data_IF_421897245863
#
_entry.id   IF_421897245863
#
_cell.length_a   1.000
_cell.length_b   1.000
_cell.length_c   1.000
_cell.angle_alpha   90.00
_cell.angle_beta   90.00
_cell.angle_gamma   90.00
#
_symmetry.space_group_name_H-M   'P 1'
#
loop_
_entity.id
_entity.type
_entity.pdbx_description
1 polymer ?
2 non-polymer ?
3 non-polymer ?
4 water ?
#
# COMPACT_ATOMS: atom_id res chain seq x y z
N UNK A 7 -6.87 -15.73 -7.04
CA UNK A 7 -7.91 -15.33 -6.01
C UNK A 7 -7.39 -14.12 -5.24
N UNK A 8 -8.18 -13.65 -4.28
CA UNK A 8 -7.85 -12.49 -3.43
C UNK A 8 -8.95 -12.14 -2.45
N UNK A 9 -8.85 -10.95 -1.86
CA UNK A 9 -9.84 -10.39 -0.93
C UNK A 9 -10.56 -9.25 -1.60
N UNK A 10 -11.86 -9.16 -1.49
CA UNK A 10 -12.61 -8.11 -2.18
C UNK A 10 -13.46 -7.32 -1.20
N UNK A 11 -13.65 -6.05 -1.57
CA UNK A 11 -14.54 -5.12 -0.84
C UNK A 11 -15.27 -4.32 -1.91
N UNK A 12 -16.59 -4.43 -1.97
CA UNK A 12 -17.32 -3.84 -3.08
C UNK A 12 -16.82 -4.41 -4.40
N UNK A 13 -16.48 -3.52 -5.34
CA UNK A 13 -16.00 -3.92 -6.68
C UNK A 13 -14.49 -4.04 -6.73
N UNK A 14 -13.80 -3.75 -5.65
CA UNK A 14 -12.32 -3.78 -5.63
C UNK A 14 -11.84 -5.15 -5.16
N UNK A 15 -10.82 -5.66 -5.85
CA UNK A 15 -10.18 -6.95 -5.49
C UNK A 15 -8.71 -6.71 -5.20
N UNK A 16 -8.24 -7.19 -4.07
CA UNK A 16 -6.81 -7.18 -3.73
C UNK A 16 -6.26 -8.59 -3.94
N UNK A 17 -5.09 -8.68 -4.60
CA UNK A 17 -4.44 -9.98 -4.85
C UNK A 17 -2.96 -9.89 -4.57
N UNK A 18 -2.39 -11.04 -4.20
CA UNK A 18 -0.94 -11.15 -4.05
C UNK A 18 -0.52 -12.55 -4.49
N UNK A 19 0.71 -12.63 -4.98
CA UNK A 19 1.38 -13.92 -5.20
C UNK A 19 2.57 -14.06 -4.23
N UNK A 20 2.68 -13.19 -3.23
CA UNK A 20 3.79 -13.30 -2.27
C UNK A 20 5.06 -12.66 -2.78
N UNK A 21 5.04 -11.92 -3.87
CA UNK A 21 6.23 -11.24 -4.36
C UNK A 21 6.68 -10.19 -3.34
N UNK A 22 7.98 -9.97 -3.26
CA UNK A 22 8.60 -8.99 -2.36
C UNK A 22 9.52 -8.12 -3.20
N UNK A 23 9.26 -6.82 -3.28
CA UNK A 23 9.94 -5.93 -4.23
C UNK A 23 10.07 -4.53 -3.63
N UNK A 24 11.02 -3.76 -4.16
CA UNK A 24 11.09 -2.31 -3.91
C UNK A 24 9.84 -1.61 -4.49
N UNK A 25 9.64 -0.35 -4.11
CA UNK A 25 8.43 0.36 -4.56
C UNK A 25 8.34 0.40 -6.10
N UNK A 26 9.43 0.80 -6.74
CA UNK A 26 9.37 0.95 -8.21
C UNK A 26 9.09 -0.40 -8.89
N UNK A 27 9.73 -1.46 -8.40
CA UNK A 27 9.52 -2.79 -8.99
C UNK A 27 8.09 -3.29 -8.69
N UNK A 28 7.58 -2.96 -7.51
CA UNK A 28 6.21 -3.35 -7.12
C UNK A 28 5.18 -2.65 -8.02
N UNK A 29 5.40 -1.34 -8.24
CA UNK A 29 4.50 -0.58 -9.11
C UNK A 29 4.49 -1.21 -10.52
N UNK A 30 5.68 -1.58 -11.00
CA UNK A 30 5.76 -2.17 -12.34
C UNK A 30 5.03 -3.51 -12.40
N UNK A 31 5.18 -4.34 -11.37
CA UNK A 31 4.48 -5.65 -11.33
C UNK A 31 2.98 -5.44 -11.43
N UNK A 32 2.43 -4.55 -10.59
CA UNK A 32 0.97 -4.41 -10.61
C UNK A 32 0.48 -3.81 -11.95
N UNK A 33 1.23 -2.86 -12.48
CA UNK A 33 0.82 -2.22 -13.73
C UNK A 33 0.86 -3.25 -14.88
N UNK A 34 1.91 -4.06 -14.92
CA UNK A 34 2.00 -5.08 -15.99
C UNK A 34 0.87 -6.11 -15.86
N UNK A 35 0.32 -6.29 -14.65
CA UNK A 35 -0.85 -7.15 -14.38
C UNK A 35 -2.17 -6.43 -14.64
N UNK A 36 -2.13 -5.19 -15.13
CA UNK A 36 -3.32 -4.35 -15.46
C UNK A 36 -4.07 -3.95 -14.20
N UNK A 37 -3.34 -3.78 -13.10
CA UNK A 37 -3.88 -3.20 -11.86
C UNK A 37 -2.97 -2.08 -11.39
N UNK A 38 -2.99 -1.85 -10.09
CA UNK A 38 -2.12 -0.87 -9.44
C UNK A 38 -1.83 -1.34 -8.02
N UNK A 39 -0.91 -0.69 -7.34
CA UNK A 39 -0.63 -1.07 -5.95
C UNK A 39 -1.88 -0.84 -5.07
N UNK A 40 -1.99 -1.63 -4.03
CA UNK A 40 -3.09 -1.52 -3.06
C UNK A 40 -3.24 -0.07 -2.61
N UNK A 41 -4.47 0.42 -2.72
CA UNK A 41 -4.81 1.83 -2.42
C UNK A 41 -6.05 1.85 -1.54
N UNK A 42 -5.97 1.42 -0.28
CA UNK A 42 -7.18 1.35 0.55
C UNK A 42 -7.73 2.75 0.80
N UNK A 43 -9.01 2.91 0.48
CA UNK A 43 -9.71 4.21 0.55
C UNK A 43 -10.75 4.25 1.69
N UNK A 44 -10.79 3.19 2.49
CA UNK A 44 -11.78 3.07 3.56
C UNK A 44 -11.27 2.06 4.57
N UNK A 45 -11.88 2.11 5.77
CA UNK A 45 -11.63 1.10 6.82
C UNK A 45 -11.81 -0.31 6.25
N UNK A 46 -12.90 -0.56 5.56
CA UNK A 46 -13.19 -1.91 5.06
C UNK A 46 -12.10 -2.34 4.08
N UNK A 47 -11.69 -1.47 3.16
CA UNK A 47 -10.60 -1.85 2.25
C UNK A 47 -9.30 -2.08 3.03
N UNK A 48 -9.02 -1.22 4.00
CA UNK A 48 -7.79 -1.39 4.79
C UNK A 48 -7.76 -2.75 5.48
N UNK A 49 -8.90 -3.17 6.03
CA UNK A 49 -8.97 -4.45 6.73
C UNK A 49 -8.72 -5.63 5.78
N UNK A 50 -9.21 -5.53 4.54
CA UNK A 50 -8.94 -6.60 3.55
C UNK A 50 -7.45 -6.70 3.25
N UNK A 51 -6.78 -5.58 3.02
CA UNK A 51 -5.34 -5.58 2.78
C UNK A 51 -4.64 -6.19 3.99
N UNK A 52 -5.04 -5.77 5.18
CA UNK A 52 -4.41 -6.20 6.44
C UNK A 52 -4.51 -7.71 6.59
N UNK A 53 -5.64 -8.29 6.26
CA UNK A 53 -5.77 -9.76 6.35
C UNK A 53 -4.69 -10.44 5.51
N UNK A 54 -4.44 -9.91 4.34
CA UNK A 54 -3.42 -10.50 3.45
C UNK A 54 -2.01 -10.33 4.00
N UNK A 55 -1.71 -9.17 4.57
CA UNK A 55 -0.42 -8.95 5.25
C UNK A 55 -0.23 -9.96 6.39
N UNK A 56 -1.28 -10.20 7.18
CA UNK A 56 -1.16 -11.14 8.31
C UNK A 56 -0.91 -12.54 7.76
N UNK A 57 -1.60 -12.91 6.70
CA UNK A 57 -1.45 -14.27 6.12
C UNK A 57 -0.03 -14.46 5.61
N UNK A 58 0.50 -13.45 4.90
CA UNK A 58 1.84 -13.54 4.28
C UNK A 58 2.96 -13.26 5.27
N UNK A 59 2.65 -12.69 6.43
CA UNK A 59 3.62 -12.37 7.48
C UNK A 59 4.68 -11.40 6.97
N UNK A 60 4.26 -10.40 6.19
CA UNK A 60 5.21 -9.44 5.58
C UNK A 60 4.45 -8.14 5.38
N UNK A 61 5.02 -7.04 5.87
CA UNK A 61 4.45 -5.71 5.58
C UNK A 61 4.38 -5.52 4.06
N UNK A 62 3.36 -4.79 3.61
CA UNK A 62 3.13 -4.56 2.19
C UNK A 62 3.27 -3.07 1.85
N UNK A 63 3.62 -2.80 0.59
CA UNK A 63 3.45 -1.43 0.07
C UNK A 63 1.98 -1.10 -0.13
N UNK A 64 1.69 0.18 0.12
CA UNK A 64 0.53 0.84 -0.47
C UNK A 64 1.00 1.68 -1.66
N UNK A 65 0.07 2.18 -2.48
CA UNK A 65 0.45 2.95 -3.67
C UNK A 65 0.96 4.34 -3.31
N UNK A 66 0.49 4.88 -2.19
CA UNK A 66 0.55 6.33 -1.98
C UNK A 66 1.97 6.77 -1.64
N UNK A 67 2.32 7.96 -2.07
CA UNK A 67 3.68 8.48 -1.83
C UNK A 67 3.64 10.00 -1.78
N UNK A 68 4.68 10.60 -1.25
CA UNK A 68 4.74 12.08 -1.18
C UNK A 68 5.90 12.59 -2.02
N UNK A 69 6.21 11.91 -3.12
CA UNK A 69 7.41 12.34 -3.88
C UNK A 69 7.14 13.73 -4.48
N UNK A 70 5.90 14.11 -4.84
CA UNK A 70 5.59 15.40 -5.53
C UNK A 70 5.74 16.59 -4.56
N UNK A 71 5.02 16.54 -3.44
CA UNK A 71 5.06 17.53 -2.33
C UNK A 71 5.22 16.78 -1.01
N UNK A 72 6.39 16.95 -0.38
CA UNK A 72 6.77 16.35 0.93
C UNK A 72 5.61 16.53 1.91
N UNK A 73 5.17 15.43 2.53
CA UNK A 73 4.11 15.41 3.56
C UNK A 73 2.71 15.30 2.97
N UNK A 74 2.54 15.51 1.66
CA UNK A 74 1.22 15.36 0.99
C UNK A 74 1.18 14.00 0.30
N UNK A 75 0.57 13.01 0.93
CA UNK A 75 0.54 11.66 0.31
C UNK A 75 -0.58 11.60 -0.70
N UNK A 76 -0.27 11.11 -1.89
CA UNK A 76 -1.23 11.05 -3.01
C UNK A 76 -1.29 9.65 -3.63
N UNK A 77 -2.42 9.32 -4.25
CA UNK A 77 -2.63 8.14 -5.12
C UNK A 77 -1.91 8.30 -6.48
N UNK A 78 -1.93 7.26 -7.34
CA UNK A 78 -1.33 7.37 -8.69
C UNK A 78 -2.05 8.36 -9.64
N UNK A 79 -3.24 8.82 -9.24
CA UNK A 79 -3.99 9.89 -9.91
C UNK A 79 -3.38 11.26 -9.58
N UNK A 80 -2.56 11.37 -8.53
CA UNK A 80 -2.11 12.62 -7.92
C UNK A 80 -3.06 13.24 -6.91
N UNK A 81 -4.18 12.62 -6.65
CA UNK A 81 -5.16 13.14 -5.65
C UNK A 81 -4.72 12.85 -4.21
N UNK A 82 -5.07 13.74 -3.29
CA UNK A 82 -4.76 13.58 -1.83
C UNK A 82 -5.57 12.44 -1.23
N UNK A 83 -5.06 11.89 -0.13
CA UNK A 83 -5.73 10.80 0.60
C UNK A 83 -7.17 11.18 0.99
N UNK A 84 -8.07 10.20 0.86
CA UNK A 84 -9.46 10.29 1.39
C UNK A 84 -9.63 9.48 2.66
N UNK A 85 -8.57 8.77 3.08
CA UNK A 85 -8.58 7.84 4.22
C UNK A 85 -7.12 7.67 4.62
N UNK A 86 -6.85 7.59 5.91
CA UNK A 86 -5.49 7.21 6.37
C UNK A 86 -5.60 6.38 7.64
N UNK A 87 -4.54 5.63 7.93
CA UNK A 87 -4.51 4.80 9.15
C UNK A 87 -3.09 4.75 9.71
N UNK A 88 -2.48 5.91 9.89
CA UNK A 88 -1.10 6.00 10.34
C UNK A 88 -0.93 5.38 11.73
N UNK A 89 0.17 4.63 11.91
CA UNK A 89 0.62 4.20 13.24
C UNK A 89 0.88 5.44 14.09
N UNK A 90 0.83 5.26 15.39
CA UNK A 90 1.14 6.37 16.31
C UNK A 90 2.52 6.93 15.96
N UNK A 91 2.60 8.26 15.85
CA UNK A 91 3.85 8.96 15.55
C UNK A 91 4.20 9.00 14.08
N UNK A 92 3.38 8.43 13.21
CA UNK A 92 3.65 8.44 11.76
C UNK A 92 2.72 9.44 11.07
N UNK A 93 3.17 9.98 9.93
CA UNK A 93 4.56 9.87 9.47
C UNK A 93 5.57 10.55 10.42
N UNK A 94 6.70 9.91 10.76
CA UNK A 94 7.63 10.40 11.84
C UNK A 94 8.51 11.52 11.24
N UNK A 100 17.61 8.64 5.76
CA UNK A 100 17.15 8.99 4.38
C UNK A 100 15.68 9.40 4.40
N UNK A 101 15.19 10.06 3.33
CA UNK A 101 13.76 10.35 3.18
C UNK A 101 12.89 9.09 3.14
N UNK A 102 11.67 9.22 3.64
CA UNK A 102 10.67 8.15 3.62
C UNK A 102 9.48 8.63 2.81
N UNK A 103 9.47 8.36 1.52
CA UNK A 103 8.44 8.88 0.64
C UNK A 103 7.33 7.89 0.33
N UNK A 104 7.50 6.65 0.71
CA UNK A 104 6.54 5.57 0.40
C UNK A 104 5.86 5.11 1.70
N UNK A 105 4.91 4.18 1.57
CA UNK A 105 4.05 3.80 2.70
C UNK A 105 3.98 2.28 2.76
N UNK A 106 4.22 1.73 3.95
CA UNK A 106 3.97 0.33 4.26
C UNK A 106 2.78 0.19 5.19
N UNK A 107 2.14 -0.97 5.11
CA UNK A 107 1.04 -1.36 6.00
C UNK A 107 1.49 -2.58 6.79
N UNK A 108 1.30 -2.47 8.12
CA UNK A 108 1.63 -3.55 9.07
C UNK A 108 0.50 -4.58 9.14
N UNK A 109 0.80 -5.76 9.77
CA UNK A 109 -0.26 -6.73 9.99
C UNK A 109 -1.32 -6.31 11.00
N UNK A 110 -1.08 -5.24 11.78
CA UNK A 110 -2.13 -4.65 12.62
C UNK A 110 -2.97 -3.60 11.86
N UNK A 111 -2.67 -3.40 10.59
CA UNK A 111 -3.40 -2.47 9.71
C UNK A 111 -2.89 -1.06 9.72
N UNK A 112 -1.99 -0.70 10.64
CA UNK A 112 -1.49 0.67 10.70
C UNK A 112 -0.41 0.90 9.64
N UNK A 113 -0.22 2.18 9.31
CA UNK A 113 0.67 2.58 8.23
C UNK A 113 1.93 3.26 8.77
N UNK A 114 3.01 3.13 8.00
CA UNK A 114 4.30 3.78 8.34
C UNK A 114 4.94 4.26 7.04
N UNK A 115 5.43 5.49 6.99
CA UNK A 115 6.19 5.93 5.82
C UNK A 115 7.59 5.27 5.88
N UNK A 116 8.10 4.87 4.71
CA UNK A 116 9.34 4.09 4.54
C UNK A 116 10.12 4.63 3.37
N UNK A 117 11.44 4.37 3.33
CA UNK A 117 12.21 4.61 2.11
C UNK A 117 11.65 3.75 0.98
N UNK A 118 11.57 4.32 -0.23
CA UNK A 118 11.01 3.60 -1.38
C UNK A 118 11.90 2.47 -1.90
N UNK A 119 13.13 2.39 -1.40
CA UNK A 119 14.01 1.24 -1.68
C UNK A 119 13.69 0.01 -0.82
N UNK A 120 12.83 0.14 0.19
CA UNK A 120 12.54 -1.03 1.06
C UNK A 120 11.87 -2.14 0.24
N UNK A 121 12.21 -3.39 0.53
CA UNK A 121 11.62 -4.54 -0.15
C UNK A 121 10.45 -5.04 0.68
N UNK A 122 9.25 -4.98 0.12
CA UNK A 122 8.01 -5.30 0.85
C UNK A 122 7.13 -6.21 0.01
N UNK A 123 6.14 -6.83 0.67
CA UNK A 123 5.13 -7.61 -0.02
C UNK A 123 4.39 -6.74 -1.03
N UNK A 124 4.12 -7.34 -2.20
CA UNK A 124 3.39 -6.69 -3.29
C UNK A 124 1.94 -7.19 -3.29
N UNK A 125 1.03 -6.28 -2.99
CA UNK A 125 -0.42 -6.51 -3.07
C UNK A 125 -0.94 -5.52 -4.13
N UNK A 126 -1.60 -6.06 -5.14
CA UNK A 126 -2.19 -5.23 -6.20
C UNK A 126 -3.70 -5.16 -6.03
N UNK A 127 -4.29 -4.09 -6.54
CA UNK A 127 -5.76 -3.98 -6.61
C UNK A 127 -6.20 -3.94 -8.06
N UNK A 128 -7.40 -4.49 -8.26
CA UNK A 128 -8.10 -4.60 -9.54
C UNK A 128 -9.55 -4.15 -9.39
#
# INVERSE_FOLDING_TARGET
>A
KAVLFPDGQAVGEKIFKTAGAVKSYSDAEQLCREAKGQLASPRSSAENEAVTQMVRAQEKNAYLSMNDISTEGRFTYPTGEILVYSNWADGEPNNSDEGQPENCVEIFPDGKWNDVPCSKQLLVICEF
#
